data_IF_112039066856
#
_entry.id   IF_112039066856
#
_cell.length_a   1.000
_cell.length_b   1.000
_cell.length_c   1.000
_cell.angle_alpha   90.00
_cell.angle_beta   90.00
_cell.angle_gamma   90.00
#
_symmetry.space_group_name_H-M   'P 1'
#
loop_
_entity.id
_entity.type
_entity.pdbx_description
1 polymer ?
#
# COMPACT_ATOMS: atom_id res chain seq x y z
N UNK A 1 19.46 -17.89 18.09
CA UNK A 1 17.95 -17.27 18.64
C UNK A 1 16.77 -17.54 17.50
N UNK A 2 16.58 -16.65 16.66
CA UNK A 2 15.37 -16.39 15.69
C UNK A 2 15.61 -18.21 15.47
N UNK A 3 16.16 -18.75 14.68
CA UNK A 3 16.11 -20.35 14.21
C UNK A 3 15.36 -21.35 15.00
N UNK A 4 16.18 -21.58 16.17
CA UNK A 4 15.62 -22.32 16.71
C UNK A 4 13.97 -22.26 17.96
N UNK A 5 13.40 -20.84 17.68
CA UNK A 5 12.29 -20.56 18.25
C UNK A 5 11.39 -20.97 17.07
N UNK A 6 11.80 -20.93 15.91
CA UNK A 6 11.18 -21.08 14.73
C UNK A 6 10.82 -22.93 14.86
N UNK A 7 12.48 -23.31 14.86
CA UNK A 7 12.04 -25.29 15.01
C UNK A 7 11.26 -25.67 16.38
N UNK A 8 11.03 -24.79 17.25
CA UNK A 8 10.18 -25.18 18.31
C UNK A 8 9.14 -25.20 18.57
N UNK A 9 8.35 -24.09 18.03
CA UNK A 9 7.03 -23.82 17.42
C UNK A 9 6.68 -24.80 16.37
N UNK A 10 7.42 -25.06 15.87
CA UNK A 10 7.02 -25.96 14.05
C UNK A 10 7.18 -27.16 14.63
N UNK A 11 7.99 -27.86 15.57
CA UNK A 11 8.03 -28.98 16.06
C UNK A 11 6.64 -29.24 17.11
N UNK A 12 6.65 -28.48 17.60
CA UNK A 12 5.21 -28.03 18.66
C UNK A 12 3.95 -28.02 17.36
N UNK A 13 3.98 -27.89 16.06
CA UNK A 13 3.12 -27.91 15.51
C UNK A 13 1.75 -26.62 15.65
N UNK A 14 2.58 -26.22 16.23
CA UNK A 14 2.42 -24.19 16.15
C UNK A 14 1.94 -23.74 14.77
N UNK A 15 1.00 -22.43 14.42
CA UNK A 15 0.83 -21.93 13.45
C UNK A 15 1.84 -20.83 13.42
N UNK A 16 2.59 -20.73 12.38
CA UNK A 16 3.40 -19.74 12.23
C UNK A 16 3.43 -18.90 10.82
N UNK A 17 3.28 -17.40 10.88
CA UNK A 17 2.81 -16.39 9.93
C UNK A 17 3.88 -15.64 9.38
N UNK A 18 4.75 -15.39 8.74
CA UNK A 18 5.67 -14.37 8.50
C UNK A 18 5.48 -13.58 7.52
N UNK A 19 5.80 -12.64 7.39
CA UNK A 19 5.90 -11.36 6.39
C UNK A 19 6.97 -10.81 6.52
N UNK A 20 7.79 -10.46 4.60
CA UNK A 20 8.44 -10.22 4.61
C UNK A 20 8.42 -9.03 3.03
N UNK A 21 8.94 -7.87 3.08
CA UNK A 21 8.87 -6.75 1.98
C UNK A 21 9.53 -7.51 0.70
N UNK A 22 10.65 -8.74 0.74
CA UNK A 22 11.39 -9.67 0.03
C UNK A 22 10.64 -10.96 0.00
N UNK A 23 10.91 -11.84 -1.18
CA UNK A 23 11.13 -13.01 -0.92
C UNK A 23 12.08 -13.63 -0.16
N UNK A 24 11.90 -14.84 0.08
CA UNK A 24 13.35 -15.17 1.27
C UNK A 24 14.60 -15.77 0.59
N UNK A 25 14.30 -15.90 -0.39
CA UNK A 25 16.20 -15.86 -1.40
C UNK A 25 16.64 -14.41 -1.34
N UNK A 26 16.20 -13.79 -1.49
CA UNK A 26 16.48 -12.48 -1.85
C UNK A 26 16.59 -11.61 -0.76
N UNK A 27 16.37 -12.11 1.01
CA UNK A 27 16.82 -11.20 2.05
C UNK A 27 18.25 -11.59 2.39
N UNK A 28 19.05 -10.25 2.54
CA UNK A 28 19.86 -9.94 2.77
C UNK A 28 20.66 -10.61 4.14
N UNK A 29 21.61 -11.68 4.66
CA UNK A 29 22.17 -12.42 5.68
C UNK A 29 21.22 -13.73 6.09
N UNK A 30 20.10 -13.62 5.43
CA UNK A 30 19.22 -14.67 6.21
C UNK A 30 19.85 -16.38 5.82
N UNK A 31 20.08 -17.18 6.98
CA UNK A 31 20.92 -18.28 6.68
C UNK A 31 20.31 -19.40 5.40
N UNK A 32 20.92 -20.34 4.79
CA UNK A 32 19.96 -20.92 3.62
C UNK A 32 19.26 -21.46 4.46
N UNK A 33 19.50 -22.33 5.45
CA UNK A 33 18.44 -22.91 6.33
C UNK A 33 17.68 -22.58 6.66
N UNK A 34 17.34 -21.33 6.78
CA UNK A 34 15.73 -20.94 7.22
C UNK A 34 14.90 -20.32 5.82
N UNK A 35 16.01 -20.04 5.02
CA UNK A 35 15.47 -19.60 3.40
C UNK A 35 14.18 -21.08 2.79
N UNK A 36 15.00 -22.75 3.09
CA UNK A 36 14.49 -24.19 2.93
C UNK A 36 13.33 -24.27 4.11
N UNK A 37 13.04 -23.38 5.11
CA UNK A 37 12.22 -23.72 5.98
C UNK A 37 10.93 -22.73 5.14
N UNK A 38 11.11 -21.64 5.05
CA UNK A 38 10.44 -20.62 4.97
C UNK A 38 9.60 -21.35 3.16
N UNK A 39 10.08 -21.88 2.26
CA UNK A 39 9.50 -22.22 1.19
C UNK A 39 8.85 -23.87 1.52
N UNK A 40 9.07 -23.95 2.93
CA UNK A 40 8.04 -25.35 2.95
C UNK A 40 7.15 -25.28 3.68
N UNK A 41 6.34 -24.01 3.53
CA UNK A 41 4.85 -23.56 4.11
C UNK A 41 4.71 -23.36 2.40
N UNK A 42 2.98 -22.73 3.11
CA UNK A 42 2.17 -21.36 1.75
C UNK A 42 2.90 -20.37 1.63
N UNK A 43 3.67 -19.96 0.63
CA UNK A 43 4.29 -19.06 -0.01
C UNK A 43 2.90 -18.01 -1.02
N UNK A 44 2.82 -16.87 -0.33
CA UNK A 44 1.88 -16.02 -0.91
C UNK A 44 2.27 -14.63 -1.20
N UNK A 45 2.43 -14.09 -2.44
CA UNK A 45 2.84 -13.31 -2.51
C UNK A 45 2.04 -11.67 -2.91
N UNK A 46 2.04 -10.48 -1.97
CA UNK A 46 1.50 -9.56 -2.37
C UNK A 46 1.03 -8.77 -3.30
N UNK A 47 0.69 -8.11 -4.76
CA UNK A 47 0.66 -7.97 -5.53
C UNK A 47 0.25 -6.41 -5.26
N UNK A 48 0.37 -5.48 -5.98
CA UNK A 48 -0.29 -4.10 -5.85
C UNK A 48 -1.75 -4.15 -6.51
N UNK A 49 -2.57 -3.90 -6.07
CA UNK A 49 -3.86 -3.93 -6.49
C UNK A 49 -4.60 -3.30 -7.87
N UNK A 50 -5.20 -4.08 -8.62
CA UNK A 50 -5.80 -3.14 -9.41
C UNK A 50 -6.63 -2.49 -9.37
N UNK A 51 -7.24 -1.55 -10.45
CA UNK A 51 -8.11 -0.62 -10.04
C UNK A 51 -9.37 -0.58 -10.02
N UNK A 52 -9.74 -1.48 -9.91
CA UNK A 52 -10.94 -2.11 -9.48
C UNK A 52 -11.03 -2.53 -7.81
N UNK A 53 -9.66 -3.66 -7.39
CA UNK A 53 -9.75 -3.72 -6.06
C UNK A 53 -9.12 -2.44 -5.58
N UNK A 54 -8.81 -1.56 -5.99
CA UNK A 54 -8.45 0.24 -5.08
C UNK A 54 -9.65 0.64 -4.68
N UNK A 55 -10.79 0.66 -5.55
CA UNK A 55 -11.99 1.17 -5.58
C UNK A 55 -12.66 0.41 -4.29
N UNK A 56 -12.53 -0.91 -4.78
CA UNK A 56 -13.21 -1.65 -3.18
C UNK A 56 -12.56 -1.61 -2.08
N UNK A 57 -11.32 -1.12 -1.81
CA UNK A 57 -10.57 -1.30 -0.73
C UNK A 57 -10.90 0.21 0.16
N UNK A 58 -11.00 1.13 -0.99
CA UNK A 58 -11.52 2.60 -0.84
C UNK A 58 -12.86 2.79 0.13
N UNK A 59 -13.57 2.26 -0.93
CA UNK A 59 -15.11 2.16 -0.67
C UNK A 59 -15.24 1.24 1.09
N UNK A 60 -14.57 0.26 1.01
CA UNK A 60 -14.91 -0.61 2.44
C UNK A 60 -14.26 0.24 3.10
N UNK A 61 -13.32 1.11 3.29
CA UNK A 61 -12.68 2.16 4.68
C UNK A 61 -13.80 3.20 4.31
N UNK A 62 -14.09 3.43 3.41
CA UNK A 62 -15.27 4.90 3.61
C UNK A 62 -16.06 4.61 4.35
N UNK A 63 -16.65 3.56 4.43
CA UNK A 63 -17.96 2.79 4.65
C UNK A 63 -17.83 2.79 6.50
N UNK A 64 -16.16 2.26 6.26
CA UNK A 64 -16.04 2.00 7.51
C UNK A 64 -15.67 3.17 8.68
N UNK A 65 -16.02 4.69 8.01
CA UNK A 65 -15.32 5.73 8.61
C UNK A 65 -16.52 6.33 8.59
N UNK A 66 -18.20 5.94 8.35
CA UNK A 66 -19.03 6.66 8.12
C UNK A 66 -18.88 7.80 6.80
N UNK A 67 -17.65 7.76 6.03
CA UNK A 67 -17.55 8.66 5.00
C UNK A 67 -18.34 8.51 3.89
N UNK A 68 -19.02 9.27 3.13
CA UNK A 68 -19.80 9.28 1.85
C UNK A 68 -19.59 10.62 0.88
N UNK A 69 -18.75 9.96 -0.17
CA UNK A 69 -17.95 10.10 -1.27
C UNK A 69 -18.29 10.13 -2.31
N UNK A 70 -18.60 11.17 -3.23
CA UNK A 70 -19.17 11.31 -4.34
C UNK A 70 -18.17 9.95 -5.20
N UNK A 71 -18.58 9.80 -6.31
CA UNK A 71 -18.02 8.03 -7.49
C UNK A 71 -16.75 9.49 -8.03
N UNK A 72 -16.50 10.60 -8.23
CA UNK A 72 -15.96 10.92 -8.81
C UNK A 72 -14.80 11.14 -7.72
N UNK A 73 -14.78 11.71 -6.99
CA UNK A 73 -13.64 11.62 -5.84
C UNK A 73 -13.07 10.40 -5.33
N UNK A 74 -14.05 9.26 -5.67
CA UNK A 74 -13.31 7.83 -5.34
C UNK A 74 -12.32 7.09 -6.36
N UNK A 75 -13.36 7.27 -7.47
CA UNK A 75 -12.55 7.17 -9.12
C UNK A 75 -10.76 8.24 -8.96
N UNK A 76 -11.21 9.51 -8.51
CA UNK A 76 -9.84 10.13 -8.50
C UNK A 76 -8.85 9.74 -7.64
N UNK A 77 -9.26 9.40 -6.01
CA UNK A 77 -7.96 8.56 -5.30
C UNK A 77 -7.23 7.68 -5.72
N UNK A 78 -8.30 6.64 -6.54
CA UNK A 78 -8.08 5.08 -6.71
C UNK A 78 -7.33 5.41 -8.08
N UNK A 79 -7.18 6.67 -8.62
CA UNK A 79 -6.32 6.50 -10.44
C UNK A 79 -5.03 7.08 -10.03
N UNK A 80 -5.04 8.41 -8.48
CA UNK A 80 -4.02 9.44 -8.49
C UNK A 80 -3.37 9.28 -7.73
N UNK A 81 -3.92 8.51 -6.21
CA UNK A 81 -2.98 7.32 -5.18
C UNK A 81 -2.75 5.99 -5.23
N UNK A 82 -2.12 5.65 -6.56
CA UNK A 82 -1.84 4.11 -6.98
C UNK A 82 -0.53 3.14 -6.14
N UNK A 83 0.11 3.90 -5.61
CA UNK A 83 1.29 3.47 -5.66
C UNK A 83 1.63 2.14 -4.34
N UNK A 84 1.13 2.17 -3.59
CA UNK A 84 0.66 1.63 -2.25
C UNK A 84 -0.84 1.37 -1.74
N UNK A 85 -1.29 0.46 -1.06
CA UNK A 85 -2.72 0.85 0.11
C UNK A 85 -2.49 1.81 0.99
N UNK A 86 -1.10 1.63 1.67
CA UNK A 86 -1.18 2.65 2.78
C UNK A 86 -1.03 4.42 2.54
N UNK A 87 -0.68 4.21 1.26
CA UNK A 87 -0.97 5.98 1.00
C UNK A 87 -2.26 5.94 0.42
N UNK A 88 -3.06 5.28 -0.34
CA UNK A 88 -4.41 5.34 -0.83
C UNK A 88 -5.48 5.54 0.43
N UNK A 89 -5.13 4.70 1.61
CA UNK A 89 -5.78 4.82 3.08
C UNK A 89 -5.56 5.91 3.49
N UNK A 90 -3.84 6.35 3.42
CA UNK A 90 -3.91 7.35 4.21
C UNK A 90 -4.58 9.04 3.37
N UNK A 91 -4.86 9.09 2.28
CA UNK A 91 -5.22 10.28 1.24
C UNK A 91 -6.70 10.09 1.91
N UNK A 92 -7.39 8.88 2.07
CA UNK A 92 -8.82 8.99 2.52
C UNK A 92 -9.08 9.40 4.17
N UNK A 93 -8.30 9.25 4.88
CA UNK A 93 -7.96 9.15 6.39
C UNK A 93 -8.37 10.44 6.23
N UNK A 94 -7.50 11.51 5.69
CA UNK A 94 -7.35 13.31 5.43
C UNK A 94 -8.64 13.98 4.90
N UNK A 95 -9.10 13.17 3.77
CA UNK A 95 -10.02 13.25 3.67
C UNK A 95 -11.58 13.28 4.39
N UNK A 96 -11.54 12.36 5.13
CA UNK A 96 -12.71 11.68 6.40
C UNK A 96 -12.73 13.00 7.16
N UNK A 97 -11.01 13.09 7.64
CA UNK A 97 -11.03 14.44 8.44
C UNK A 97 -11.37 15.90 8.18
N UNK A 98 -11.03 15.90 6.96
CA UNK A 98 -11.50 17.33 6.73
C UNK A 98 -12.85 17.66 6.14
N UNK A 99 -13.80 16.27 6.05
CA UNK A 99 -15.31 16.78 6.04
C UNK A 99 -15.74 16.51 7.49
N UNK A 100 -15.14 15.85 8.27
CA UNK A 100 -15.58 16.03 9.90
C UNK A 100 -15.91 17.60 10.11
N UNK A 101 -14.33 18.31 10.01
CA UNK A 101 -14.51 19.55 10.09
C UNK A 101 -14.99 20.64 9.48
N UNK A 102 -15.37 20.22 7.96
CA UNK A 102 -15.96 21.13 7.18
C UNK A 102 -17.01 20.75 7.01
N UNK A 103 -18.68 21.21 7.17
CA UNK A 103 -19.63 21.12 6.14
C UNK A 103 -19.84 21.14 5.03
N UNK A 104 -18.87 21.18 4.44
CA UNK A 104 -19.18 21.50 2.69
C UNK A 104 -18.81 19.88 2.12
N UNK A 105 -19.24 20.84 0.85
CA UNK A 105 -19.34 19.18 0.09
C UNK A 105 -18.00 19.13 -0.57
N UNK A 106 -17.62 17.37 -0.16
CA UNK A 106 -16.34 17.20 -0.93
C UNK A 106 -16.94 17.34 -2.55
N UNK A 107 -15.61 18.27 -3.26
CA UNK A 107 -15.24 17.96 -4.69
C UNK A 107 -14.23 17.44 -4.72
N UNK A 108 -14.04 17.53 -6.34
CA UNK A 108 -12.39 16.45 -6.29
C UNK A 108 -11.80 18.15 -6.44
N UNK A 109 -11.61 19.08 -7.06
CA UNK A 109 -11.08 19.71 -6.72
C UNK A 109 -10.38 20.58 -5.28
N UNK A 110 -11.65 20.54 -4.21
CA UNK A 110 -11.29 20.25 -2.78
C UNK A 110 -10.08 19.29 -2.38
N UNK A 111 -10.40 18.01 -2.82
CA UNK A 111 -9.66 16.80 -2.61
C UNK A 111 -7.87 16.78 -3.28
N UNK A 112 -8.38 17.47 -4.68
CA UNK A 112 -7.09 17.63 -4.87
C UNK A 112 -5.81 19.10 -4.05
N UNK A 113 -6.81 19.74 -3.97
CA UNK A 113 -6.27 20.86 -3.18
C UNK A 113 -5.54 20.45 -1.83
N UNK A 114 -6.42 19.51 -1.52
CA UNK A 114 -6.05 19.02 -0.34
C UNK A 114 -5.05 17.89 0.18
N UNK A 115 -4.69 17.29 -0.99
CA UNK A 115 -3.77 16.10 -0.94
C UNK A 115 -2.45 16.45 -2.44
N UNK A 116 -2.79 18.26 -2.09
CA UNK A 116 -1.49 18.11 -3.21
C UNK A 116 -0.28 17.73 -3.15
N UNK A 117 0.63 17.72 -1.48
CA UNK A 117 1.13 16.94 -1.27
C UNK A 117 1.75 15.66 -1.88
N UNK A 118 0.47 15.01 -1.80
CA UNK A 118 1.01 13.64 -1.54
C UNK A 118 0.54 13.04 -3.64
N UNK A 119 0.15 13.82 -3.75
CA UNK A 119 0.03 13.81 -5.63
C UNK A 119 1.48 14.27 -5.85
N UNK A 120 1.56 15.71 -5.34
CA UNK A 120 3.05 15.66 -5.78
C UNK A 120 4.53 14.77 -5.64
N UNK A 121 4.36 14.33 -4.56
CA UNK A 121 5.26 12.71 -4.08
C UNK A 121 5.25 12.17 -5.27
N UNK A 122 3.57 10.94 -5.76
CA UNK A 122 3.42 10.30 -6.37
C UNK A 122 3.84 10.95 -7.67
N UNK A 123 3.85 12.03 -8.50
CA UNK A 123 4.23 12.31 -9.50
C UNK A 123 5.62 12.57 -9.91
N UNK A 124 6.93 12.80 -8.33
CA UNK A 124 8.20 12.58 -8.52
C UNK A 124 8.12 11.00 -8.44
N UNK A 125 7.66 10.20 -8.11
CA UNK A 125 7.98 8.60 -7.92
C UNK A 125 7.63 8.11 -9.42
N UNK A 126 6.94 8.71 -10.26
CA UNK A 126 6.47 8.10 -11.65
C UNK A 126 7.87 8.25 -12.45
N UNK A 127 8.37 7.03 -13.26
CA UNK A 127 9.34 7.04 -13.81
C UNK A 127 8.68 7.64 -15.47
N UNK A 128 9.55 8.84 -15.76
CA UNK A 128 9.34 9.17 -17.17
C UNK A 128 10.31 9.56 -18.46
N UNK A 129 10.23 8.89 -19.52
CA UNK A 129 10.76 9.15 -20.15
C UNK A 129 11.50 10.47 -19.93
N UNK A 130 11.32 11.53 -19.74
CA UNK A 130 12.13 12.91 -19.40
C UNK A 130 12.95 13.08 -18.35
N UNK A 131 12.56 12.07 -17.24
CA UNK A 131 13.15 11.90 -16.17
C UNK A 131 14.39 10.86 -16.15
N UNK A 132 13.72 10.04 -17.43
CA UNK A 132 15.34 8.79 -17.86
C UNK A 132 16.17 9.86 -18.94
N UNK A 133 15.63 10.68 -20.13
CA UNK A 133 16.66 11.39 -20.84
C UNK A 133 17.36 12.09 -19.44
N UNK A 134 17.20 13.20 -18.53
CA UNK A 134 17.60 13.86 -17.86
C UNK A 134 18.73 13.11 -16.99
N UNK A 135 17.93 11.92 -16.47
CA UNK A 135 19.33 11.52 -15.57
C UNK A 135 20.18 10.56 -16.29
N UNK A 136 20.31 10.37 -17.91
CA UNK A 136 21.66 9.99 -18.52
C UNK A 136 22.01 11.39 -19.07
N UNK A 137 21.75 12.26 -19.32
CA UNK A 137 22.55 13.21 -19.61
C UNK A 137 23.69 13.42 -18.81
N UNK A 138 23.36 13.58 -17.43
CA UNK A 138 24.15 13.81 -16.38
C UNK A 138 25.26 12.70 -15.70
#
# INVERSE_FOLDING_TARGET
>A
EFFHTFNELFESQKQVVLTSDRPAGEIAKLENRLVSRFQWGLVADIQVPDFETRIAILTKKANSMDLRLSEDVMQFLATNVSRNVRRMEGALTRVAGYAALTQGKLTVAVVEKLLHDILQEEAQAQVTLEKIQQKVVD
#
